data_IF_272372612301
#
_entry.id   IF_272372612301
#
_cell.length_a   1.000
_cell.length_b   1.000
_cell.length_c   1.000
_cell.angle_alpha   90.00
_cell.angle_beta   90.00
_cell.angle_gamma   90.00
#
_symmetry.space_group_name_H-M   'P 1'
#
loop_
_entity.id
_entity.type
_entity.pdbx_description
1 polymer ?
#
# COMPACT_ATOMS: atom_id res chain seq x y z
N UNK A 1 14.33 -2.12 0.08
CA UNK A 1 12.61 -2.09 0.68
C UNK A 1 12.66 -0.62 1.64
N UNK A 2 11.90 0.02 1.40
CA UNK A 2 11.67 1.12 2.18
C UNK A 2 10.03 0.44 2.64
N UNK A 3 9.62 0.95 4.35
CA UNK A 3 8.77 0.83 4.70
C UNK A 3 7.72 1.59 4.53
N UNK A 4 6.45 1.49 4.06
CA UNK A 4 5.61 2.61 3.50
C UNK A 4 4.55 2.37 4.63
N UNK A 5 3.95 3.97 4.70
CA UNK A 5 2.47 4.10 5.92
C UNK A 5 1.57 3.85 5.18
N UNK A 6 0.96 3.69 5.70
CA UNK A 6 -0.95 3.54 5.13
C UNK A 6 -1.64 3.88 6.30
N UNK A 7 -2.97 5.06 6.06
CA UNK A 7 -3.89 4.89 7.29
C UNK A 7 -4.94 4.69 6.27
N UNK A 8 -6.23 4.04 6.83
CA UNK A 8 -7.22 3.92 6.20
C UNK A 8 -8.56 2.89 7.07
N UNK A 9 -9.66 2.88 6.77
CA UNK A 9 -11.23 2.51 6.74
C UNK A 9 -10.97 0.90 7.03
N UNK A 10 -11.35 0.37 7.62
CA UNK A 10 -11.34 -1.00 7.91
C UNK A 10 -12.79 -1.62 7.86
N UNK A 11 -13.53 -2.40 6.77
CA UNK A 11 -14.86 -3.09 7.06
C UNK A 11 -14.50 -4.23 7.41
N UNK A 12 -15.26 -4.85 7.83
CA UNK A 12 -14.92 -6.81 7.91
C UNK A 12 -16.53 -7.14 7.85
N UNK A 13 -16.75 -8.03 7.02
CA UNK A 13 -18.27 -8.48 6.86
C UNK A 13 -17.82 -10.29 6.89
N UNK A 14 -18.61 -10.62 7.60
CA UNK A 14 -18.58 -12.37 7.89
C UNK A 14 -19.04 -13.02 7.51
N UNK A 15 -18.71 -13.81 6.78
CA UNK A 15 -19.31 -15.06 5.87
C UNK A 15 -19.41 -16.05 6.27
N UNK A 16 -17.89 -16.82 7.12
CA UNK A 16 -18.22 -17.94 8.32
C UNK A 16 -17.47 -17.85 9.14
N UNK A 17 -17.93 -18.88 10.06
CA UNK A 17 -17.16 -18.64 11.81
C UNK A 17 -15.68 -18.42 11.40
N UNK A 18 -14.75 -18.70 10.64
CA UNK A 18 -13.30 -18.53 10.36
C UNK A 18 -13.28 -17.96 9.07
N UNK A 19 -13.98 -17.18 8.11
CA UNK A 19 -14.05 -16.48 7.30
C UNK A 19 -14.45 -15.48 7.23
N UNK A 20 -14.01 -14.13 7.26
CA UNK A 20 -14.12 -12.99 6.81
C UNK A 20 -14.05 -12.14 5.61
N UNK A 21 -15.09 -11.62 4.67
CA UNK A 21 -14.34 -10.00 3.69
C UNK A 21 -13.93 -9.17 4.48
N UNK A 22 -12.79 -8.60 4.23
CA UNK A 22 -12.21 -7.58 4.98
C UNK A 22 -11.81 -6.18 3.44
N UNK A 23 -12.42 -5.43 3.53
CA UNK A 23 -12.45 -4.01 2.46
C UNK A 23 -11.92 -2.96 3.36
N UNK A 24 -10.48 -2.23 3.01
CA UNK A 24 -9.83 -1.43 3.58
C UNK A 24 -9.14 -0.42 2.76
N UNK A 25 -9.93 0.54 2.38
CA UNK A 25 -9.57 1.62 1.66
C UNK A 25 -8.71 2.51 2.71
N UNK A 26 -7.44 3.03 1.88
CA UNK A 26 -6.76 4.12 2.56
C UNK A 26 -5.70 4.55 1.44
N UNK A 27 -5.11 5.71 2.59
CA UNK A 27 -3.97 6.16 1.26
C UNK A 27 -2.79 5.98 1.91
N UNK A 28 -2.36 5.07 0.63
CA UNK A 28 -0.63 4.60 0.43
C UNK A 28 0.32 5.30 -0.41
N UNK A 29 1.38 5.72 0.31
CA UNK A 29 2.43 6.17 -0.07
C UNK A 29 3.73 5.00 -0.60
N UNK A 30 4.12 5.20 -1.95
CA UNK A 30 5.09 4.38 -2.48
C UNK A 30 5.89 5.15 -2.90
N UNK A 31 7.13 5.09 -3.23
CA UNK A 31 8.81 5.41 -3.12
C UNK A 31 9.62 4.98 -3.16
N UNK A 32 10.82 5.78 -3.89
CA UNK A 32 12.26 5.29 -3.73
C UNK A 32 13.10 6.36 -3.78
N UNK A 33 14.28 5.90 -3.28
CA UNK A 33 15.64 7.02 -3.82
C UNK A 33 16.32 6.14 -4.78
N UNK A 34 16.73 6.53 -5.93
CA UNK A 34 17.73 6.29 -6.43
C UNK A 34 18.97 7.67 -6.50
N UNK A 35 19.87 7.27 -6.21
CA UNK A 35 21.24 8.15 -5.84
C UNK A 35 22.33 7.55 -5.24
N UNK A 36 23.17 7.67 -6.11
CA UNK A 36 24.68 7.01 -5.38
C UNK A 36 25.24 7.73 -4.31
N UNK A 37 25.65 7.62 -2.82
CA UNK A 37 26.25 8.65 -2.27
C UNK A 37 26.82 9.12 -2.52
N UNK A 38 26.80 10.87 -2.99
CA UNK A 38 27.52 11.78 -3.82
C UNK A 38 27.13 12.27 -5.29
N UNK A 39 26.31 11.45 -5.68
CA UNK A 39 25.54 12.05 -7.06
C UNK A 39 24.30 12.90 -6.52
N UNK A 40 23.45 13.70 -6.83
CA UNK A 40 22.17 14.50 -6.81
C UNK A 40 21.05 13.43 -7.02
N UNK A 41 20.39 12.84 -5.30
CA UNK A 41 19.43 12.15 -5.38
C UNK A 41 18.40 12.56 -5.55
N UNK A 42 18.02 11.92 -6.32
CA UNK A 42 16.73 11.63 -7.09
C UNK A 42 15.55 11.10 -6.31
N UNK A 43 14.59 11.82 -5.19
CA UNK A 43 13.49 11.38 -4.36
C UNK A 43 11.75 10.93 -5.34
N UNK A 44 11.56 10.05 -5.38
CA UNK A 44 9.99 9.76 -6.19
C UNK A 44 9.02 9.58 -4.90
N UNK A 45 8.23 10.06 -4.82
CA UNK A 45 7.14 9.81 -4.32
C UNK A 45 5.64 10.12 -4.87
N UNK A 46 5.14 8.53 -4.92
CA UNK A 46 3.47 8.61 -5.16
C UNK A 46 2.40 8.24 -4.40
N UNK A 47 1.75 8.66 -3.99
CA UNK A 47 0.65 8.44 -3.61
C UNK A 47 -0.65 8.32 -4.42
N UNK A 48 -1.01 7.01 -3.86
CA UNK A 48 -2.09 6.07 -4.11
C UNK A 48 -3.22 5.85 -3.11
N UNK A 49 -4.65 6.07 -3.11
CA UNK A 49 -5.68 5.43 -3.08
C UNK A 49 -5.93 3.87 -3.18
N UNK A 50 -5.28 2.94 -2.01
CA UNK A 50 -5.34 1.58 -2.09
C UNK A 50 -6.77 0.93 -1.59
N UNK A 51 -7.03 -0.01 -2.24
CA UNK A 51 -8.46 -0.39 -1.92
C UNK A 51 -7.85 -1.75 -1.87
N UNK A 52 -7.96 -2.47 -0.97
CA UNK A 52 -7.19 -3.96 -0.59
C UNK A 52 -8.74 -4.61 -1.02
N UNK A 53 -9.22 -6.03 -1.27
CA UNK A 53 -10.27 -7.01 -0.83
C UNK A 53 -9.46 -8.03 -0.36
N UNK A 54 -9.80 -8.39 0.66
CA UNK A 54 -8.70 -9.08 1.82
C UNK A 54 -9.73 -11.01 2.05
N UNK A 55 -9.40 -11.91 2.21
CA UNK A 55 -10.40 -13.04 2.81
C UNK A 55 -9.55 -13.02 4.15
N UNK A 56 -9.91 -12.62 5.06
CA UNK A 56 -9.42 -12.84 6.77
C UNK A 56 -9.87 -14.46 7.54
N UNK A 57 -8.54 -14.30 7.41
CA UNK A 57 -8.92 -16.33 8.17
C UNK A 57 -8.47 -16.26 9.18
N UNK A 58 -9.27 -16.10 10.38
CA UNK A 58 -9.45 -16.04 11.88
C UNK A 58 -9.00 -17.31 12.48
N UNK A 59 -7.42 -17.13 13.10
CA UNK A 59 -6.94 -18.36 13.47
C UNK A 59 -6.54 -18.12 14.96
N UNK A 60 -7.45 -17.94 15.53
CA UNK A 60 -7.53 -16.74 16.99
C UNK A 60 -6.77 -15.09 16.73
N UNK A 61 -5.33 -14.74 17.45
CA UNK A 61 -4.62 -14.05 17.74
C UNK A 61 -3.09 -14.71 17.28
N UNK A 62 -3.02 -14.21 16.19
CA UNK A 62 -2.92 -13.26 14.57
C UNK A 62 -4.02 -13.97 13.69
N UNK A 63 -4.27 -13.23 13.00
CA UNK A 63 -4.77 -13.51 11.94
C UNK A 63 -4.64 -13.69 10.51
N UNK A 64 -4.64 -14.17 9.54
CA UNK A 64 -4.41 -13.95 8.47
C UNK A 64 -5.32 -13.36 7.28
N UNK A 65 -4.94 -12.56 6.06
CA UNK A 65 -5.34 -11.85 4.80
C UNK A 65 -4.80 -12.52 3.88
N UNK A 66 -5.94 -12.03 2.96
CA UNK A 66 -5.22 -13.05 1.53
C UNK A 66 -5.97 -12.59 0.38
N UNK A 67 -5.89 -11.54 -0.45
CA UNK A 67 -6.82 -10.96 -1.08
C UNK A 67 -6.19 -10.04 -2.38
N UNK A 68 -6.24 -9.08 -2.96
CA UNK A 68 -5.81 -8.20 -4.11
C UNK A 68 -6.56 -7.16 -3.42
N UNK A 69 -5.06 -6.30 -4.34
CA UNK A 69 -5.79 -5.03 -4.19
C UNK A 69 -5.65 -4.31 -5.55
N UNK A 70 -6.48 -3.21 -5.68
CA UNK A 70 -6.52 -1.68 -6.44
C UNK A 70 -6.47 -1.20 -5.94
N UNK A 71 -4.99 -0.31 -6.89
CA UNK A 71 -4.58 1.18 -6.24
C UNK A 71 -4.89 2.83 -7.09
N UNK A 72 -5.15 3.55 -7.18
CA UNK A 72 -5.24 4.62 -7.88
C UNK A 72 -4.03 5.74 -7.53
N UNK A 73 -3.56 5.87 -8.24
CA UNK A 73 -2.55 7.33 -8.09
C UNK A 73 -3.05 8.54 -8.14
N UNK A 74 -2.89 9.29 -6.76
CA UNK A 74 -3.31 10.80 -6.80
C UNK A 74 -2.22 11.96 -7.13
N UNK A 75 -1.13 11.23 -6.42
CA UNK A 75 -0.22 12.08 -6.75
C UNK A 75 1.15 11.60 -7.09
N UNK A 76 1.66 12.33 -7.67
CA UNK A 76 3.30 11.82 -8.07
C UNK A 76 4.40 13.40 -8.24
N UNK A 77 4.91 12.97 -7.16
CA UNK A 77 6.11 14.23 -6.85
C UNK A 77 7.80 13.59 -6.72
N UNK A 78 8.70 14.25 -7.64
CA UNK A 78 9.90 14.45 -7.53
C UNK A 78 10.35 15.25 -6.74
N UNK A 79 11.52 15.17 -6.26
CA UNK A 79 12.67 15.80 -5.83
C UNK A 79 13.86 15.52 -6.21
N UNK A 80 14.84 16.42 -6.69
CA UNK A 80 15.93 16.63 -7.46
C UNK A 80 16.66 17.90 -6.53
N UNK A 81 17.69 17.56 -5.77
CA UNK A 81 18.35 18.14 -5.08
C UNK A 81 17.25 19.27 -4.52
N UNK A 82 17.42 19.97 -4.18
CA UNK A 82 16.34 21.33 -3.50
C UNK A 82 15.18 21.95 -4.06
N UNK A 83 15.43 21.07 -5.31
CA UNK A 83 13.48 21.50 -6.04
C UNK A 83 12.63 20.16 -6.05
N UNK A 84 11.67 20.45 -5.67
CA UNK A 84 10.04 19.60 -5.32
C UNK A 84 9.85 20.56 -7.11
N UNK A 85 9.57 19.69 -7.94
CA UNK A 85 8.68 19.72 -8.84
C UNK A 85 7.43 18.28 -8.85
N UNK A 86 6.24 18.93 -9.50
CA UNK A 86 5.16 18.31 -9.90
C UNK A 86 3.77 18.28 -11.07
N UNK A 87 4.91 19.09 -11.67
CA UNK A 87 4.20 19.98 -12.67
C UNK A 87 4.52 18.15 -14.13
N UNK A 88 4.03 17.29 -14.98
CA UNK A 88 3.90 16.63 -15.52
C UNK A 88 5.03 15.24 -15.46
N UNK A 89 5.24 14.98 -13.97
CA UNK A 89 5.05 13.96 -13.29
C UNK A 89 4.50 12.12 -13.73
N UNK A 90 3.07 12.77 -13.22
CA UNK A 90 2.30 11.86 -12.99
C UNK A 90 1.91 10.77 -14.80
N UNK A 91 2.73 11.62 -15.75
CA UNK A 91 2.25 10.93 -17.32
C UNK A 91 3.30 10.25 -17.19
N UNK A 92 3.95 9.43 -16.54
CA UNK A 92 4.98 8.88 -16.51
C UNK A 92 4.96 7.67 -15.88
N UNK A 93 3.94 7.86 -14.95
CA UNK A 93 3.33 6.73 -14.35
C UNK A 93 1.82 6.20 -14.88
N UNK A 94 2.16 4.82 -14.08
CA UNK A 94 0.30 4.28 -14.32
C UNK A 94 -0.95 5.06 -13.01
N UNK A 95 -1.72 5.09 -13.75
CA UNK A 95 -2.72 5.95 -12.79
C UNK A 95 -3.42 4.64 -11.99
N UNK A 96 -2.97 3.10 -12.36
CA UNK A 96 -4.01 2.51 -11.76
C UNK A 96 -2.95 1.32 -11.58
N UNK A 97 -2.28 0.99 -10.47
CA UNK A 97 -1.86 -0.15 -10.09
C UNK A 97 -2.40 -1.67 -9.35
N UNK A 98 -2.40 -2.82 -9.79
CA UNK A 98 -3.68 -3.86 -9.38
C UNK A 98 -2.35 -5.17 -8.60
N UNK A 99 -2.89 -5.79 -7.23
CA UNK A 99 -2.17 -7.11 -7.28
C UNK A 99 -2.58 -7.81 -6.28
N UNK A 100 -1.21 -8.64 -5.76
CA UNK A 100 -2.04 -9.49 -4.61
C UNK A 100 -1.31 -8.73 -3.27
N UNK A 101 -2.20 -9.29 -2.26
CA UNK A 101 -2.03 -8.93 -0.98
C UNK A 101 -1.90 -10.24 0.04
N UNK A 102 -0.80 -10.29 0.17
CA UNK A 102 -1.16 -10.94 2.22
C UNK A 102 -0.58 -10.34 3.31
N UNK A 103 -1.22 -10.56 4.19
CA UNK A 103 -1.29 -9.94 5.52
C UNK A 103 -1.45 -10.84 6.56
N UNK A 104 -0.04 -10.36 7.91
CA UNK A 104 -0.94 -10.98 8.88
C UNK A 104 -1.26 -9.96 10.13
N UNK A 105 -2.34 -10.10 10.60
CA UNK A 105 -2.88 -8.72 11.65
C UNK A 105 -3.23 -9.50 13.17
N UNK A 106 -3.13 -8.22 13.57
CA UNK A 106 -3.59 -8.43 15.45
C UNK A 106 -4.74 -7.56 15.45
N UNK A 107 -5.39 -8.11 16.00
CA UNK A 107 -6.67 -7.32 16.97
C UNK A 107 -6.34 -6.75 18.60
N UNK A 108 -6.25 -5.74 18.51
CA UNK A 108 -5.91 -4.94 19.81
C UNK A 108 -6.65 -4.61 20.61
N UNK A 109 -8.08 -5.33 20.30
CA UNK A 109 -9.22 -4.51 20.87
C UNK A 109 -9.55 -4.07 22.28
N UNK A 110 -10.26 -3.40 22.10
CA UNK A 110 -10.33 -2.35 23.73
C UNK A 110 -11.90 -3.30 24.02
N UNK A 111 -11.53 -3.86 25.32
CA UNK A 111 -12.62 -4.23 26.21
C UNK A 111 -13.75 -3.53 25.99
N UNK A 112 -14.61 -3.49 26.22
CA UNK A 112 -16.07 -2.79 26.05
C UNK A 112 -16.32 -1.87 25.73
N UNK A 113 -15.93 -1.57 24.30
CA UNK A 113 -16.72 -0.27 23.62
C UNK A 113 -16.68 -0.07 22.28
N UNK A 114 -17.15 -1.61 21.91
CA UNK A 114 -17.53 -1.84 20.23
C UNK A 114 -16.62 -1.54 19.33
N UNK A 115 -15.27 -0.77 19.87
CA UNK A 115 -14.28 -0.67 19.01
C UNK A 115 -13.06 -1.32 19.30
N UNK A 116 -12.30 -1.41 18.02
CA UNK A 116 -10.74 -2.41 18.17
C UNK A 116 -10.15 -1.61 17.24
N UNK A 117 -8.95 -1.69 17.73
CA UNK A 117 -7.60 -1.42 17.03
C UNK A 117 -7.38 -2.29 16.43
N UNK A 118 -6.94 -2.60 15.19
CA UNK A 118 -6.06 -3.10 14.38
C UNK A 118 -4.45 -2.46 13.95
N UNK A 119 -3.74 -3.79 14.06
CA UNK A 119 -2.29 -3.28 13.18
C UNK A 119 -2.14 -4.97 12.34
N UNK A 120 -2.16 -4.01 11.12
CA UNK A 120 -1.57 -5.35 10.08
C UNK A 120 -0.54 -5.35 9.32
N UNK A 121 0.18 -6.28 8.94
CA UNK A 121 1.73 -6.13 8.19
C UNK A 121 1.60 -7.02 6.93
N UNK A 122 1.31 -5.81 6.43
CA UNK A 122 1.15 -6.09 4.28
C UNK A 122 2.10 -6.87 3.60
N UNK A 123 2.33 -7.42 2.90
CA UNK A 123 2.77 -7.72 1.62
C UNK A 123 2.58 -7.73 0.38
N UNK A 124 2.80 -6.85 -0.55
CA UNK A 124 1.88 -6.36 -1.82
C UNK A 124 3.01 -7.35 -2.98
N UNK A 125 2.38 -7.60 -4.19
CA UNK A 125 2.94 -7.24 -5.08
C UNK A 125 2.05 -6.70 -6.38
N UNK A 126 2.29 -6.01 -7.28
CA UNK A 126 2.01 -5.73 -8.31
C UNK A 126 2.03 -6.46 -9.64
N UNK A 127 0.73 -6.74 -10.28
CA UNK A 127 0.59 -7.52 -11.25
C UNK A 127 1.74 -6.65 -12.64
N UNK A 128 1.14 -5.14 -12.11
CA UNK A 128 1.43 -4.35 -13.84
C UNK A 128 2.60 -3.51 -13.29
N UNK A 129 3.35 -3.12 -14.70
CA UNK A 129 4.66 -2.01 -14.13
C UNK A 129 4.00 -0.35 -13.75
N UNK A 130 4.62 0.01 -13.11
CA UNK A 130 4.28 1.19 -12.61
C UNK A 130 4.30 2.59 -13.70
N UNK A 131 5.57 1.91 -14.08
CA UNK A 131 6.15 2.97 -15.59
C UNK A 131 5.87 2.75 -16.67
N UNK A 132 5.31 3.53 -17.58
CA UNK A 132 4.46 3.79 -19.00
C UNK A 132 5.66 4.17 -20.07
N UNK A 133 6.60 5.06 -19.38
CA UNK A 133 7.71 5.20 -20.92
C UNK A 133 8.94 5.20 -19.53
N UNK A 134 9.96 4.73 -19.61
CA UNK A 134 11.13 4.22 -19.23
C UNK A 134 11.89 5.54 -19.04
N UNK A 135 12.05 6.46 -17.90
CA UNK A 135 13.01 7.53 -17.97
C UNK A 135 14.82 6.93 -18.72
N UNK A 136 14.97 5.65 -18.77
CA UNK A 136 15.98 5.12 -18.80
C UNK A 136 15.26 3.55 -19.49
N UNK A 137 16.34 2.98 -20.74
CA UNK A 137 16.17 1.96 -21.35
C UNK A 137 15.68 0.72 -20.45
N UNK A 138 15.15 0.32 -20.09
CA UNK A 138 15.57 -0.55 -19.16
C UNK A 138 14.84 -0.74 -17.65
N UNK A 139 14.43 0.19 -17.25
CA UNK A 139 13.33 0.88 -16.27
C UNK A 139 12.26 -0.36 -15.59
N UNK A 140 12.31 -1.79 -15.68
CA UNK A 140 10.98 -1.96 -15.12
C UNK A 140 11.01 -1.56 -13.57
N UNK A 141 9.54 -0.91 -13.22
CA UNK A 141 9.75 -0.49 -11.96
C UNK A 141 8.43 -1.42 -11.35
N UNK A 142 8.41 -2.69 -11.18
CA UNK A 142 7.57 -3.82 -10.40
C UNK A 142 6.76 -2.79 -8.76
N UNK A 143 5.93 -2.92 -8.55
CA UNK A 143 5.34 -2.66 -7.13
C UNK A 143 5.68 -4.13 -6.53
N UNK A 144 6.73 -3.91 -5.67
CA UNK A 144 6.66 -4.99 -4.20
C UNK A 144 7.18 -4.51 -2.95
N UNK A 145 6.69 -4.13 -1.82
CA UNK A 145 6.59 -4.03 -0.82
C UNK A 145 6.06 -4.31 0.53
N UNK A 146 6.50 -4.43 1.56
CA UNK A 146 6.39 -4.47 2.86
C UNK A 146 5.55 -2.92 3.21
N UNK A 147 4.53 -3.26 4.00
CA UNK A 147 3.18 -1.82 4.63
C UNK A 147 2.92 -2.23 5.96
N UNK A 148 2.61 -1.13 6.64
CA UNK A 148 1.89 -1.29 7.79
C UNK A 148 0.47 -0.48 7.77
N UNK A 149 -0.60 -0.92 8.25
CA UNK A 149 -1.61 -0.33 8.63
C UNK A 149 -2.33 -0.69 9.81
N UNK A 150 -2.43 0.66 10.28
CA UNK A 150 -3.75 0.78 11.31
C UNK A 150 -4.57 1.08 10.75
N UNK A 151 -5.48 0.57 11.82
CA UNK A 151 -7.14 1.00 11.19
C UNK A 151 -8.16 0.40 12.90
N UNK A 152 -9.44 1.14 12.40
CA UNK A 152 -10.19 1.44 13.60
C UNK A 152 -11.04 0.28 12.97
N UNK A 153 -11.87 -0.83 14.14
CA UNK A 153 -12.69 -1.92 13.53
C UNK A 153 -14.19 -1.61 14.39
N UNK A 154 -15.46 -1.31 13.92
CA UNK A 154 -16.56 -1.02 15.15
C UNK A 154 -17.07 -2.59 14.57
#
# INVERSE_FOLDING_TARGET
>A
PRLSFGLGLIAVAKVYDRFSLQVAPGLLEKGGENGSPGEESIEVRLSYIDIPVNLKISMGKPYLLLGGYYSYLISASYTEGFKASSEGVSDNFSDDDSGLDIAVGVDLGVKNSGTGFVVELHWTRGFSELVKTPIQPGDTLEHRGFHLKFGVVF
#
